data_IF_588869858091
#
_entry.id   IF_588869858091
#
_cell.length_a   1.000
_cell.length_b   1.000
_cell.length_c   1.000
_cell.angle_alpha   90.00
_cell.angle_beta   90.00
_cell.angle_gamma   90.00
#
_symmetry.space_group_name_H-M   'P 1'
#
loop_
_entity.id
_entity.type
_entity.pdbx_description
1 polymer ?
#
# COMPACT_ATOMS: atom_id res chain seq x y z
N UNK A 1 -34.99 11.69 -4.92
CA UNK A 1 -35.10 11.98 -3.55
C UNK A 1 -33.62 11.33 -3.07
N UNK A 2 -33.22 10.23 -3.11
CA UNK A 2 -32.52 9.64 -2.05
C UNK A 2 -31.01 9.74 -2.98
N UNK A 3 -31.19 10.16 -4.37
CA UNK A 3 -30.14 9.95 -5.33
C UNK A 3 -29.63 11.65 -5.54
N UNK A 4 -30.61 12.57 -5.10
CA UNK A 4 -30.14 13.55 -4.67
C UNK A 4 -29.25 14.23 -4.10
N UNK A 5 -29.49 13.61 -2.86
CA UNK A 5 -28.50 13.64 -1.65
C UNK A 5 -27.32 13.23 -1.79
N UNK A 6 -26.58 12.24 -2.39
CA UNK A 6 -26.03 11.71 -3.04
C UNK A 6 -25.22 12.39 -3.89
N UNK A 7 -25.44 13.08 -4.73
CA UNK A 7 -25.51 14.05 -5.77
C UNK A 7 -24.31 15.29 -4.85
N UNK A 8 -25.20 15.80 -4.22
CA UNK A 8 -25.26 17.02 -3.68
C UNK A 8 -23.18 16.82 -2.75
N UNK A 9 -23.21 15.45 -2.84
CA UNK A 9 -22.29 15.47 -1.53
C UNK A 9 -20.90 14.78 -2.14
N UNK A 10 -21.07 13.96 -3.03
CA UNK A 10 -20.35 12.83 -3.93
C UNK A 10 -19.24 13.88 -4.07
N UNK A 11 -18.87 14.76 -4.50
CA UNK A 11 -18.19 15.57 -5.15
C UNK A 11 -17.80 16.74 -4.46
N UNK A 12 -16.50 16.56 -3.62
CA UNK A 12 -16.08 17.64 -2.75
C UNK A 12 -15.69 19.29 -3.12
N UNK A 13 -15.43 19.33 -4.13
CA UNK A 13 -14.74 20.67 -5.50
C UNK A 13 -15.95 21.11 -5.71
N UNK A 14 -17.26 20.40 -5.56
CA UNK A 14 -18.36 20.99 -6.60
C UNK A 14 -19.64 21.19 -5.20
N UNK A 15 -19.37 20.47 -4.41
CA UNK A 15 -20.67 20.57 -3.12
C UNK A 15 -20.67 21.80 -2.79
N UNK A 16 -21.89 22.70 -2.37
CA UNK A 16 -22.34 23.59 -1.77
C UNK A 16 -22.18 23.83 -0.46
N UNK A 17 -21.32 25.22 -0.39
CA UNK A 17 -20.83 25.43 1.46
C UNK A 17 -22.39 25.23 2.17
N UNK A 18 -23.26 25.20 1.75
CA UNK A 18 -24.56 24.80 2.93
C UNK A 18 -24.31 23.23 2.93
N UNK A 19 -23.44 22.04 2.35
CA UNK A 19 -23.71 20.70 2.77
C UNK A 19 -22.47 20.48 3.21
N UNK A 20 -21.64 21.31 3.79
CA UNK A 20 -20.18 21.14 3.83
C UNK A 20 -20.00 19.94 4.77
N UNK A 21 -21.05 20.23 5.83
CA UNK A 21 -20.76 19.04 7.06
C UNK A 21 -21.18 18.02 6.67
N UNK A 22 -22.34 17.48 5.57
CA UNK A 22 -22.44 16.20 5.39
C UNK A 22 -21.29 15.83 4.65
N UNK A 23 -20.79 16.79 3.63
CA UNK A 23 -19.73 16.02 2.66
C UNK A 23 -18.37 15.47 3.65
N UNK A 24 -18.39 16.73 4.78
CA UNK A 24 -17.03 15.94 5.47
C UNK A 24 -17.89 14.51 6.06
N UNK A 25 -18.82 14.21 6.82
CA UNK A 25 -18.89 13.25 7.32
C UNK A 25 -18.73 12.07 6.90
N UNK A 26 -19.69 12.40 5.27
CA UNK A 26 -20.01 10.95 4.40
C UNK A 26 -18.12 10.20 3.98
N UNK A 27 -17.44 11.40 3.15
CA UNK A 27 -16.27 11.03 2.79
C UNK A 27 -14.99 10.73 4.17
N UNK A 28 -15.68 10.99 5.50
CA UNK A 28 -14.58 10.05 6.76
C UNK A 28 -15.70 8.94 6.73
N UNK A 29 -16.83 8.23 6.52
CA UNK A 29 -17.30 7.37 6.68
C UNK A 29 -16.66 6.53 5.31
N UNK A 30 -16.40 6.94 4.06
CA UNK A 30 -16.50 6.52 2.84
C UNK A 30 -14.68 6.32 3.20
N UNK A 31 -13.62 6.85 3.79
CA UNK A 31 -12.25 6.73 4.36
C UNK A 31 -11.66 5.45 5.27
N UNK A 32 -13.20 5.50 6.01
CA UNK A 32 -12.97 4.77 7.58
C UNK A 32 -13.53 3.53 6.42
N UNK A 33 -14.41 3.39 5.71
CA UNK A 33 -14.65 2.11 5.06
C UNK A 33 -13.40 1.73 4.37
N UNK A 34 -13.17 2.30 3.87
CA UNK A 34 -11.49 1.75 2.67
C UNK A 34 -10.55 1.39 3.43
N UNK A 35 -10.08 2.04 4.06
CA UNK A 35 -8.53 1.93 5.54
C UNK A 35 -9.67 0.21 5.87
N UNK A 36 -10.92 -0.17 6.03
CA UNK A 36 -11.16 -1.20 7.27
C UNK A 36 -11.65 -2.38 5.74
N UNK A 37 -11.64 -2.38 4.96
CA UNK A 37 -11.49 -3.63 4.03
C UNK A 37 -10.00 -3.23 3.30
N UNK A 38 -9.16 -2.19 3.07
CA UNK A 38 -8.11 -2.23 2.96
C UNK A 38 -7.02 -3.14 4.05
N UNK A 39 -7.08 -2.96 5.02
CA UNK A 39 -6.85 -3.84 6.23
C UNK A 39 -7.30 -5.50 6.57
N UNK A 40 -8.25 -5.83 5.98
CA UNK A 40 -8.78 -6.72 5.99
C UNK A 40 -7.93 -8.00 5.39
N UNK A 41 -8.15 -9.06 5.35
CA UNK A 41 -7.51 -10.38 4.84
C UNK A 41 -7.84 -10.22 3.18
N UNK A 42 -8.85 -9.80 2.77
CA UNK A 42 -9.49 -9.49 1.18
C UNK A 42 -8.46 -8.84 0.50
N UNK A 43 -8.53 -7.64 1.40
CA UNK A 43 -8.18 -6.23 0.89
C UNK A 43 -6.72 -6.55 0.89
N UNK A 44 -6.22 -6.99 1.56
CA UNK A 44 -4.57 -6.77 1.79
C UNK A 44 -4.38 -8.43 0.65
N UNK A 45 -4.75 -9.16 0.43
CA UNK A 45 -4.90 -10.05 -1.00
C UNK A 45 -4.95 -8.92 -1.97
N UNK A 46 -5.88 -8.09 -2.40
CA UNK A 46 -6.24 -7.70 -3.34
C UNK A 46 -5.46 -6.40 -3.29
N UNK A 47 -4.30 -6.05 -2.84
CA UNK A 47 -3.18 -4.85 -2.81
C UNK A 47 -2.20 -5.75 -3.35
N UNK A 48 -1.96 -7.19 -3.50
CA UNK A 48 -0.75 -7.55 -3.38
C UNK A 48 0.50 -7.55 -2.31
N UNK A 49 -0.18 -6.95 -1.41
CA UNK A 49 0.65 -7.13 -0.08
C UNK A 49 1.25 -8.59 0.18
N UNK A 50 2.65 -8.82 0.16
CA UNK A 50 3.36 -9.69 0.84
C UNK A 50 3.80 -9.56 2.05
N UNK A 51 3.70 -8.50 2.56
CA UNK A 51 4.25 -8.32 3.99
C UNK A 51 5.82 -8.69 3.81
N UNK A 52 5.83 -8.83 5.54
CA UNK A 52 7.51 -9.68 5.85
C UNK A 52 7.17 -11.15 6.03
N UNK A 53 7.23 -11.73 4.84
CA UNK A 53 6.82 -13.30 4.62
C UNK A 53 8.40 -13.09 4.73
N UNK A 54 8.97 -14.75 4.87
CA UNK A 54 10.13 -15.36 4.79
C UNK A 54 10.33 -15.45 3.25
N UNK A 55 11.30 -15.10 3.01
CA UNK A 55 11.64 -15.24 1.61
C UNK A 55 13.23 -15.06 1.17
N UNK A 56 13.70 -16.00 0.19
CA UNK A 56 14.88 -15.99 -0.05
C UNK A 56 15.35 -14.98 -0.84
N UNK A 57 15.96 -13.94 -0.09
CA UNK A 57 16.48 -12.64 -0.57
C UNK A 57 17.82 -12.61 -1.14
N UNK A 58 18.10 -12.69 -2.61
CA UNK A 58 19.80 -13.23 -3.38
C UNK A 58 20.23 -11.70 -3.12
N UNK A 59 19.77 -11.09 -2.28
CA UNK A 59 20.57 -9.70 -1.58
C UNK A 59 20.19 -8.64 -3.14
N UNK A 60 20.88 -7.27 -3.31
CA UNK A 60 20.85 -6.54 -4.35
C UNK A 60 21.23 -7.21 -5.77
N UNK A 61 20.90 -6.62 -6.50
CA UNK A 61 21.23 -6.80 -8.40
C UNK A 61 22.63 -6.68 -8.45
N UNK A 62 23.90 -6.92 -9.10
CA UNK A 62 24.78 -6.70 -9.48
C UNK A 62 24.77 -5.43 -10.14
N UNK A 63 24.20 -5.44 -11.28
CA UNK A 63 23.83 -4.08 -11.57
C UNK A 63 23.51 -2.66 -11.44
N UNK A 64 22.69 -2.68 -10.23
CA UNK A 64 22.35 -2.09 -9.36
C UNK A 64 23.35 -1.59 -8.51
N UNK A 65 24.45 -2.29 -7.60
CA UNK A 65 25.70 -2.28 -7.31
C UNK A 65 26.29 -1.48 -7.68
N UNK A 66 26.91 -1.71 -9.26
CA UNK A 66 27.54 -1.51 -10.17
C UNK A 66 27.58 0.39 -10.21
N UNK A 67 25.93 0.41 -10.47
CA UNK A 67 25.44 2.07 -10.51
C UNK A 67 25.77 2.60 -9.63
N UNK A 68 26.08 2.40 -8.20
CA UNK A 68 26.82 2.76 -6.92
C UNK A 68 28.39 2.63 -6.52
N UNK A 69 29.05 1.59 -7.54
CA UNK A 69 29.86 1.23 -7.60
C UNK A 69 30.53 0.61 -6.11
N UNK A 70 29.52 -0.26 -6.13
CA UNK A 70 29.53 -1.02 -4.19
C UNK A 70 29.63 -2.57 -4.95
N UNK A 71 30.06 -3.17 -3.95
CA UNK A 71 30.14 -4.81 -4.26
C UNK A 71 30.14 -5.05 -2.56
N UNK A 72 29.44 -6.40 -2.57
CA UNK A 72 29.70 -7.33 -1.42
C UNK A 72 31.04 -7.66 -1.02
N UNK A 73 31.26 -7.79 0.33
CA UNK A 73 32.52 -8.78 0.62
C UNK A 73 31.91 -10.36 0.98
N UNK A 74 33.04 -10.52 0.64
CA UNK A 74 33.38 -12.35 0.29
C UNK A 74 32.44 -12.75 1.87
N UNK A 75 32.42 -12.00 3.23
CA UNK A 75 31.77 -12.88 4.73
C UNK A 75 30.80 -12.25 4.14
N UNK A 76 30.19 -11.45 3.90
CA UNK A 76 28.61 -10.58 3.78
C UNK A 76 27.60 -12.05 2.53
N UNK A 77 28.75 -12.58 1.17
CA UNK A 77 27.92 -13.54 0.60
C UNK A 77 27.81 -14.80 1.40
N UNK A 78 28.91 -15.12 2.27
CA UNK A 78 29.20 -16.44 2.81
C UNK A 78 28.19 -16.66 4.10
N UNK A 79 27.83 -15.30 4.49
CA UNK A 79 26.85 -15.38 5.60
C UNK A 79 25.33 -15.37 5.55
N UNK A 80 25.27 -14.18 4.71
CA UNK A 80 23.90 -13.49 4.53
C UNK A 80 22.94 -13.65 3.23
N UNK A 81 23.73 -14.65 2.38
CA UNK A 81 23.49 -15.05 0.68
C UNK A 81 23.22 -16.51 1.26
N UNK A 82 22.69 -17.52 1.84
CA UNK A 82 22.60 -18.99 2.08
C UNK A 82 20.95 -19.30 1.72
N UNK A 83 21.11 -19.89 0.67
CA UNK A 83 19.75 -20.31 0.55
C UNK A 83 19.53 -22.13 0.88
N UNK A 84 18.61 -22.42 1.53
CA UNK A 84 18.61 -23.87 2.24
C UNK A 84 18.47 -24.92 0.81
N UNK A 85 19.61 -25.84 1.04
CA UNK A 85 19.35 -26.58 0.27
C UNK A 85 17.95 -27.62 0.34
N UNK A 86 17.50 -27.72 -0.42
CA UNK A 86 16.39 -28.83 -0.36
C UNK A 86 16.89 -30.12 -0.49
#
# INVERSE_FOLDING_TARGET
QQIEVVDAIAFPERAQPEVRQGVAFFNLLRDLTATGFYTSEIGIKDLGYEGNRANQWDGVPQDVLDQYGLKYDERTLAESVKFDSE
#
